data_IF_659918474945
#
_entry.id   IF_659918474945
#
_cell.length_a   1.000
_cell.length_b   1.000
_cell.length_c   1.000
_cell.angle_alpha   90.00
_cell.angle_beta   90.00
_cell.angle_gamma   90.00
#
_symmetry.space_group_name_H-M   'P 1'
#
loop_
_entity.id
_entity.type
_entity.pdbx_description
1 polymer ?
#
# COMPACT_ATOMS: atom_id res chain seq x y z
N UNK A 1 0.04 13.88 -11.93
CA UNK A 1 1.07 13.43 -11.53
C UNK A 1 2.62 14.02 -11.98
N UNK A 2 2.88 13.15 -13.27
CA UNK A 2 4.46 13.30 -13.65
C UNK A 2 5.29 14.81 -13.97
N UNK A 3 3.99 15.46 -14.82
CA UNK A 3 4.32 16.70 -14.99
C UNK A 3 4.38 17.45 -13.68
N UNK A 4 3.32 17.39 -12.45
CA UNK A 4 4.03 18.31 -11.30
C UNK A 4 5.17 17.87 -10.83
N UNK A 5 5.46 16.75 -10.62
CA UNK A 5 6.85 16.12 -10.12
C UNK A 5 8.00 16.74 -10.85
N UNK A 6 7.86 16.93 -12.31
CA UNK A 6 8.99 17.11 -13.21
C UNK A 6 8.85 18.58 -12.60
N UNK A 7 8.16 19.52 -12.48
CA UNK A 7 7.89 20.64 -12.33
C UNK A 7 8.37 20.99 -10.66
N UNK A 8 8.00 20.62 -10.01
CA UNK A 8 8.83 20.38 -8.11
C UNK A 8 10.34 20.38 -8.13
N UNK A 9 11.15 19.23 -8.87
CA UNK A 9 12.56 18.98 -9.42
C UNK A 9 13.36 19.94 -9.89
N UNK A 10 12.96 20.42 -11.22
CA UNK A 10 13.72 21.32 -12.45
C UNK A 10 12.81 22.66 -12.26
N UNK A 11 11.76 23.12 -11.54
CA UNK A 11 11.15 24.48 -12.03
C UNK A 11 10.74 24.88 -13.15
N UNK A 12 10.88 24.09 -14.34
CA UNK A 12 10.50 24.52 -15.44
C UNK A 12 9.07 24.55 -15.49
N UNK A 13 8.63 25.65 -15.94
CA UNK A 13 7.35 25.96 -15.90
C UNK A 13 6.45 25.75 -17.15
N UNK A 14 7.33 25.12 -17.99
CA UNK A 14 6.85 23.93 -19.23
C UNK A 14 5.91 22.83 -18.80
N UNK A 15 6.28 22.24 -17.77
CA UNK A 15 5.27 21.09 -16.78
C UNK A 15 3.91 21.58 -16.42
N UNK A 16 4.08 22.96 -15.63
CA UNK A 16 2.87 22.98 -15.27
C UNK A 16 1.66 23.98 -16.61
N UNK A 17 2.18 24.42 -17.56
CA UNK A 17 1.51 24.65 -18.53
C UNK A 17 1.00 23.69 -19.33
N UNK A 18 1.67 22.85 -19.47
CA UNK A 18 1.26 21.43 -20.05
C UNK A 18 0.49 20.68 -19.21
N UNK A 19 -0.01 20.65 -17.73
CA UNK A 19 -0.56 20.54 -16.62
C UNK A 19 -2.47 21.30 -16.92
N UNK A 20 -1.94 22.33 -16.58
CA UNK A 20 -2.86 23.24 -17.13
C UNK A 20 -3.94 22.94 -18.73
N UNK A 21 -3.11 22.83 -19.80
CA UNK A 21 -4.31 22.69 -20.67
C UNK A 21 -4.68 20.99 -20.72
N UNK A 22 -3.76 20.09 -20.50
CA UNK A 22 -4.34 19.38 -20.63
C UNK A 22 -5.51 18.62 -19.62
N UNK A 23 -5.58 19.32 -18.35
CA UNK A 23 -6.39 19.08 -17.41
C UNK A 23 -7.58 20.29 -17.31
N UNK A 24 -7.51 20.91 -18.29
CA UNK A 24 -8.53 21.96 -18.59
C UNK A 24 -9.02 21.35 -19.72
N UNK A 25 -8.49 21.27 -20.42
CA UNK A 25 -9.01 20.28 -21.98
C UNK A 25 -10.04 18.50 -21.48
N UNK A 26 -9.49 18.08 -20.52
CA UNK A 26 -9.88 16.65 -19.96
C UNK A 26 -11.40 17.11 -19.06
N UNK A 27 -11.22 18.23 -18.30
CA UNK A 27 -12.34 18.87 -17.61
C UNK A 27 -13.35 19.00 -18.85
N UNK A 28 -12.98 19.75 -19.53
CA UNK A 28 -14.45 20.45 -20.46
C UNK A 28 -14.76 19.11 -21.36
N UNK A 29 -14.12 18.02 -21.68
CA UNK A 29 -13.95 17.02 -22.57
C UNK A 29 -15.24 15.56 -21.53
N UNK A 30 -14.60 15.28 -20.66
CA UNK A 30 -14.91 14.62 -19.67
C UNK A 30 -15.50 15.00 -18.48
N UNK A 31 -17.19 14.86 -18.88
CA UNK A 31 -17.91 15.22 -18.02
C UNK A 31 -18.21 14.30 -17.02
N UNK A 32 -18.70 15.27 -15.49
CA UNK A 32 -19.44 14.19 -14.52
C UNK A 32 -20.55 12.99 -15.09
N UNK A 33 -20.62 12.31 -14.71
CA UNK A 33 -21.58 11.19 -15.05
C UNK A 33 -23.11 11.54 -13.45
N UNK A 34 -23.99 10.73 -13.98
CA UNK A 34 -25.13 11.35 -13.31
C UNK A 34 -25.79 9.90 -12.84
N UNK A 35 -25.01 8.94 -13.17
CA UNK A 35 -25.14 7.19 -12.69
C UNK A 35 -24.50 6.61 -12.74
N UNK A 36 -24.27 5.51 -12.10
CA UNK A 36 -23.08 4.41 -11.90
C UNK A 36 -22.16 4.22 -12.84
N UNK A 37 -20.99 3.69 -13.15
CA UNK A 37 -20.52 3.35 -14.11
C UNK A 37 -20.28 2.21 -13.73
N UNK A 38 -20.72 0.48 -14.55
CA UNK A 38 -20.65 -0.64 -14.26
C UNK A 38 -18.60 -0.83 -14.96
N UNK A 39 -18.43 -1.49 -13.62
CA UNK A 39 -17.02 -1.97 -13.52
C UNK A 39 -16.89 -3.26 -14.42
N UNK A 40 -15.69 -3.17 -15.28
CA UNK A 40 -15.69 -4.05 -16.24
C UNK A 40 -16.35 -4.43 -17.66
N UNK A 41 -17.67 -3.27 -17.81
CA UNK A 41 -17.83 -3.11 -19.28
C UNK A 41 -17.21 -2.45 -20.04
N UNK A 42 -16.79 -3.11 -21.38
CA UNK A 42 -15.61 -2.30 -22.25
C UNK A 42 -16.17 -2.17 -23.54
N UNK A 43 -18.10 -1.66 -23.36
CA UNK A 43 -18.53 -1.05 -24.14
C UNK A 43 -18.79 0.36 -23.88
N UNK A 44 -18.36 0.41 -22.72
CA UNK A 44 -18.59 1.38 -22.11
C UNK A 44 -17.29 2.98 -23.07
N UNK A 45 -18.27 4.54 -22.84
CA UNK A 45 -17.41 5.29 -23.50
C UNK A 45 -16.16 5.68 -22.93
N UNK A 46 -15.66 6.70 -23.25
CA UNK A 46 -14.23 7.48 -22.92
C UNK A 46 -14.82 7.95 -21.53
N UNK A 47 -15.87 8.48 -21.67
CA UNK A 47 -15.98 9.26 -20.57
C UNK A 47 -16.48 8.17 -19.11
N UNK A 48 -17.84 7.79 -19.53
CA UNK A 48 -18.07 6.99 -18.46
C UNK A 48 -16.90 5.96 -17.95
N UNK A 49 -16.12 5.42 -18.93
CA UNK A 49 -14.72 4.23 -18.18
C UNK A 49 -13.79 5.65 -17.13
N UNK A 50 -13.70 6.76 -17.52
CA UNK A 50 -13.23 7.79 -16.53
C UNK A 50 -13.78 8.07 -15.15
N UNK A 51 -15.47 7.76 -15.40
CA UNK A 51 -15.76 7.74 -13.73
C UNK A 51 -16.22 6.39 -13.32
N UNK A 52 -15.70 5.74 -13.53
CA UNK A 52 -15.76 4.18 -12.56
C UNK A 52 -15.06 4.70 -11.49
N UNK A 53 -15.68 4.08 -10.39
CA UNK A 53 -15.43 4.36 -9.12
C UNK A 53 -13.79 4.12 -8.55
N UNK A 54 -12.98 3.66 -9.24
CA UNK A 54 -11.68 3.14 -9.09
C UNK A 54 -10.83 4.20 -9.91
N UNK A 55 -11.37 4.03 -10.76
CA UNK A 55 -10.36 5.47 -11.65
C UNK A 55 -10.78 6.38 -11.16
N UNK A 56 -12.01 7.26 -10.80
CA UNK A 56 -12.37 8.27 -10.03
C UNK A 56 -11.75 8.47 -8.36
N UNK A 57 -11.72 7.79 -7.80
CA UNK A 57 -10.52 7.25 -6.35
C UNK A 57 -9.16 7.28 -6.75
N UNK A 58 -8.89 7.20 -7.38
CA UNK A 58 -7.36 6.85 -8.00
C UNK A 58 -6.98 8.44 -8.90
N UNK A 59 -7.96 9.07 -9.25
CA UNK A 59 -7.53 10.52 -9.33
C UNK A 59 -7.46 11.40 -8.69
N UNK A 60 -9.15 11.24 -7.26
CA UNK A 60 -8.62 12.23 -6.16
C UNK A 60 -7.18 12.14 -5.45
N UNK A 61 -6.74 11.17 -5.38
CA UNK A 61 -5.25 10.81 -4.81
C UNK A 61 -4.09 11.62 -5.74
N UNK A 62 -4.05 11.09 -7.11
CA UNK A 62 -2.90 11.75 -7.91
C UNK A 62 -3.50 13.24 -8.01
N UNK A 63 -4.44 13.57 -8.00
CA UNK A 63 -4.52 15.64 -8.07
C UNK A 63 -4.39 16.22 -6.56
N UNK A 64 -5.03 15.29 -5.96
CA UNK A 64 -4.29 16.22 -4.48
C UNK A 64 -2.71 16.46 -4.41
N UNK A 65 -1.94 15.36 -4.83
CA UNK A 65 -0.49 15.60 -4.74
C UNK A 65 0.10 16.14 -6.03
N UNK A 66 -0.51 15.95 -6.86
CA UNK A 66 0.01 16.96 -7.92
C UNK A 66 -0.42 18.58 -7.75
N UNK A 67 -1.72 19.18 -6.78
CA UNK A 67 -1.73 20.24 -6.39
C UNK A 67 -0.70 20.85 -5.79
N UNK A 68 -0.04 19.71 -4.91
CA UNK A 68 0.85 20.16 -3.72
C UNK A 68 2.19 20.60 -4.80
N UNK A 69 2.37 19.62 -5.65
CA UNK A 69 4.07 19.93 -6.37
C UNK A 69 3.97 21.39 -7.32
N UNK A 70 2.82 21.68 -8.00
CA UNK A 70 2.50 22.57 -8.79
C UNK A 70 2.24 23.65 -8.28
N UNK A 71 1.35 23.75 -7.31
CA UNK A 71 0.66 25.34 -6.50
C UNK A 71 1.58 26.28 -6.74
N UNK A 72 2.57 26.26 -6.39
CA UNK A 72 4.23 27.24 -6.77
C UNK A 72 4.35 27.95 -7.73
N UNK A 73 3.89 27.39 -9.03
CA UNK A 73 3.88 27.47 -10.31
C UNK A 73 2.73 29.22 -10.50
N UNK A 74 3.97 29.88 -11.45
CA UNK A 74 3.17 31.36 -12.36
C UNK A 74 2.05 31.25 -12.66
N UNK A 75 1.92 30.07 -13.52
CA UNK A 75 0.83 29.22 -14.47
C UNK A 75 0.11 28.55 -13.63
N UNK A 76 0.00 28.41 -11.69
CA UNK A 76 -1.08 27.79 -11.36
C UNK A 76 -2.01 29.20 -11.07
N UNK A 77 -2.75 29.44 -11.65
CA UNK A 77 -3.71 30.97 -11.75
C UNK A 77 -4.76 30.29 -11.10
N UNK A 78 -5.46 31.34 -10.63
CA UNK A 78 -6.82 31.97 -9.70
C UNK A 78 -7.85 30.70 -10.52
N UNK A 79 -7.86 31.17 -11.46
CA UNK A 79 -8.65 30.56 -12.46
C UNK A 79 -8.32 28.81 -12.45
N UNK A 80 -7.68 28.67 -12.62
CA UNK A 80 -7.22 27.17 -12.71
C UNK A 80 -6.95 26.75 -10.86
N UNK A 81 -7.11 27.43 -10.03
CA UNK A 81 -7.35 26.73 -9.12
C UNK A 81 -8.78 26.81 -9.02
N UNK A 82 -9.57 27.61 -9.16
CA UNK A 82 -10.57 27.17 -9.18
C UNK A 82 -11.45 26.30 -9.68
N UNK A 83 -11.03 26.04 -11.48
CA UNK A 83 -11.65 24.75 -12.15
C UNK A 83 -11.07 23.52 -11.77
N UNK A 84 -9.50 23.32 -11.05
CA UNK A 84 -9.34 22.02 -10.26
C UNK A 84 -10.03 21.43 -9.12
N UNK A 85 -10.28 22.82 -7.92
CA UNK A 85 -10.97 22.50 -7.06
C UNK A 85 -12.68 21.65 -7.29
N UNK A 86 -13.41 22.71 -7.71
CA UNK A 86 -14.29 22.44 -8.63
C UNK A 86 -14.53 20.88 -8.68
N UNK A 87 -13.65 20.48 -9.85
CA UNK A 87 -13.30 19.30 -10.54
C UNK A 87 -12.93 18.42 -9.05
N UNK A 88 -12.29 18.62 -8.35
CA UNK A 88 -12.18 17.27 -7.14
C UNK A 88 -13.11 17.52 -6.71
N UNK A 89 -14.52 18.37 -6.01
CA UNK A 89 -15.70 18.39 -4.85
C UNK A 89 -16.23 17.15 -5.98
N UNK A 90 -16.54 17.55 -7.19
CA UNK A 90 -17.62 17.02 -8.31
C UNK A 90 -17.22 15.66 -8.31
N UNK A 91 -16.02 15.18 -7.84
CA UNK A 91 -15.36 13.83 -8.09
C UNK A 91 -15.77 12.97 -6.63
N UNK A 92 -15.88 13.51 -5.65
CA UNK A 92 -15.74 13.11 -4.48
C UNK A 92 -17.55 13.19 -3.88
N UNK A 93 -18.15 13.79 -4.53
CA UNK A 93 -19.60 14.04 -4.34
C UNK A 93 -20.22 12.79 -5.44
N UNK A 94 -19.84 12.40 -6.56
CA UNK A 94 -19.92 11.60 -7.44
C UNK A 94 -19.46 9.39 -6.67
N UNK A 95 -18.60 9.71 -5.97
CA UNK A 95 -18.29 8.61 -4.74
C UNK A 95 -19.37 8.46 -3.89
N UNK A 96 -19.47 9.77 -3.28
CA UNK A 96 -20.65 9.96 -1.76
C UNK A 96 -22.04 9.32 -2.48
N UNK A 97 -22.13 9.51 -3.67
CA UNK A 97 -23.82 9.27 -4.75
C UNK A 97 -23.79 7.70 -4.80
N UNK A 98 -22.82 6.95 -5.29
CA UNK A 98 -22.54 5.63 -5.69
C UNK A 98 -21.18 4.95 -5.52
N UNK A 99 -21.72 5.09 -4.15
CA UNK A 99 -20.65 4.18 -3.56
C UNK A 99 -21.02 2.76 -3.71
N UNK A 100 -19.70 2.10 -3.97
CA UNK A 100 -19.32 1.06 -4.55
C UNK A 100 -20.21 -0.46 -3.85
N UNK A 101 -20.28 -1.40 -4.25
CA UNK A 101 -20.86 -2.54 -3.36
C UNK A 101 -19.48 -3.74 -2.59
N UNK A 102 -18.49 -3.37 -3.38
CA UNK A 102 -17.29 -4.31 -3.23
C UNK A 102 -16.65 -3.25 -1.86
N UNK A 103 -16.16 -3.70 -0.80
CA UNK A 103 -15.68 -3.70 0.26
C UNK A 103 -14.70 -2.83 -0.10
N UNK A 104 -13.97 -3.61 -0.72
CA UNK A 104 -12.07 -3.19 -0.91
C UNK A 104 -12.34 -2.12 -2.04
N UNK A 105 -13.39 -1.44 -2.63
CA UNK A 105 -13.56 -0.86 -3.82
C UNK A 105 -13.70 0.57 -2.69
N UNK A 106 -14.85 -0.01 -1.93
CA UNK A 106 -15.08 0.87 -0.74
C UNK A 106 -14.30 1.93 -0.29
N UNK A 107 -13.84 1.16 0.34
CA UNK A 107 -12.72 1.69 1.39
C UNK A 107 -11.80 2.40 0.47
N UNK A 108 -11.11 2.37 -0.42
CA UNK A 108 -10.22 2.65 -1.43
C UNK A 108 -11.00 4.85 -1.70
N UNK A 109 -12.59 4.30 -1.92
CA UNK A 109 -13.33 5.38 -1.98
C UNK A 109 -12.92 6.58 -0.72
N UNK A 110 -13.62 5.25 0.32
CA UNK A 110 -13.52 6.49 1.80
C UNK A 110 -12.10 6.79 1.89
N UNK A 111 -11.08 6.36 1.52
CA UNK A 111 -9.94 6.81 1.69
C UNK A 111 -9.05 8.19 0.52
N UNK A 112 -9.82 8.12 -0.31
CA UNK A 112 -10.06 9.39 -1.38
C UNK A 112 -10.75 10.06 -0.52
N UNK A 113 -11.66 9.99 -0.32
CA UNK A 113 -12.67 11.22 0.27
C UNK A 113 -12.03 12.02 1.60
N UNK A 114 -11.83 11.23 2.15
CA UNK A 114 -11.23 11.43 3.61
C UNK A 114 -9.93 12.28 3.33
N UNK A 115 -9.02 11.67 2.50
CA UNK A 115 -7.96 12.52 2.11
C UNK A 115 -8.31 13.76 1.56
N UNK A 116 -9.16 14.38 1.00
CA UNK A 116 -9.50 15.14 0.39
C UNK A 116 -10.23 16.46 1.39
N UNK A 117 -10.96 15.97 2.22
CA UNK A 117 -11.70 16.47 3.63
C UNK A 117 -10.00 16.70 4.33
N UNK A 118 -9.17 16.00 4.79
CA UNK A 118 -7.79 16.49 5.41
C UNK A 118 -6.87 17.48 4.51
N UNK A 119 -6.83 17.37 3.32
CA UNK A 119 -5.75 18.48 2.46
C UNK A 119 -6.60 20.00 2.51
N UNK A 120 -7.99 19.93 2.27
CA UNK A 120 -8.88 21.17 2.19
C UNK A 120 -9.55 20.95 3.05
N UNK A 121 -8.89 21.55 4.73
CA UNK A 121 -9.61 21.75 5.62
C UNK A 121 -10.33 22.83 5.87
N UNK A 122 -10.74 23.75 4.57
CA UNK A 122 -11.16 25.36 4.14
C UNK A 122 -12.46 25.08 3.21
N UNK A 123 -12.81 23.74 2.72
CA UNK A 123 -13.41 23.33 1.84
C UNK A 123 -15.08 23.23 2.94
N UNK A 124 -16.49 23.70 3.00
CA UNK A 124 -17.20 23.77 3.42
C UNK A 124 -17.39 22.13 4.62
N UNK A 125 -17.26 20.99 3.62
CA UNK A 125 -17.70 19.71 3.75
C UNK A 125 -16.61 18.74 3.95
N UNK A 126 -15.40 19.49 4.23
CA UNK A 126 -14.12 18.50 4.86
C UNK A 126 -14.14 17.96 5.80
N UNK A 127 -14.83 18.29 7.14
CA UNK A 127 -15.17 17.59 7.71
C UNK A 127 -15.74 16.66 7.98
N UNK A 128 -17.17 16.76 7.06
CA UNK A 128 -18.27 15.61 7.16
C UNK A 128 -17.29 14.25 6.25
N UNK A 129 -16.65 14.84 5.01
CA UNK A 129 -15.75 13.93 4.02
C UNK A 129 -14.71 13.31 5.53
N UNK A 130 -14.29 14.05 6.08
CA UNK A 130 -13.07 13.14 7.00
C UNK A 130 -13.99 12.37 7.97
N UNK A 131 -14.89 12.43 8.25
CA UNK A 131 -15.84 11.88 9.82
C UNK A 131 -16.22 10.75 9.23
N UNK A 132 -17.48 10.76 8.02
CA UNK A 132 -18.05 9.95 7.67
C UNK A 132 -17.21 8.98 6.87
N UNK A 133 -15.69 9.21 6.44
CA UNK A 133 -15.11 8.02 6.02
C UNK A 133 -14.51 7.01 7.04
N UNK A 134 -14.12 7.97 8.29
CA UNK A 134 -13.28 7.57 9.63
C UNK A 134 -14.30 6.28 10.00
N UNK A 135 -15.37 5.90 9.61
CA UNK A 135 -16.22 4.80 10.48
C UNK A 135 -16.20 3.54 9.67
N UNK A 136 -16.17 4.00 8.34
CA UNK A 136 -15.90 2.36 7.44
C UNK A 136 -14.18 2.23 7.56
N UNK A 137 -13.04 3.26 7.87
CA UNK A 137 -11.78 2.78 8.15
C UNK A 137 -11.59 2.69 8.76
N UNK A 138 -12.00 2.48 10.41
CA UNK A 138 -11.75 2.22 11.81
C UNK A 138 -11.88 0.57 11.93
N UNK A 139 -12.87 0.05 11.11
CA UNK A 139 -13.21 -1.33 11.21
C UNK A 139 -12.25 -2.15 10.49
N UNK A 140 -10.85 -1.80 9.75
CA UNK A 140 -9.90 -2.56 9.19
C UNK A 140 -9.03 -1.61 10.58
N UNK A 141 -8.94 -1.53 11.58
CA UNK A 141 -7.64 -1.43 12.63
C UNK A 141 -8.24 -1.86 13.98
N UNK A 142 -7.81 -2.81 14.20
CA UNK A 142 -8.40 -3.68 15.33
C UNK A 142 -7.39 -2.83 16.44
N UNK A 143 -8.06 -2.40 17.23
CA UNK A 143 -7.60 -1.33 18.79
C UNK A 143 -6.83 -2.30 19.56
N UNK A 144 -6.95 -3.46 20.01
CA UNK A 144 -5.92 -4.52 20.50
C UNK A 144 -4.73 -4.20 20.03
N UNK A 145 -4.41 -3.72 19.22
CA UNK A 145 -2.76 -3.67 18.75
C UNK A 145 -2.16 -2.26 19.57
N UNK A 146 -3.07 -0.99 19.76
CA UNK A 146 -3.04 0.34 20.99
C UNK A 146 -2.44 -0.02 21.98
N UNK A 147 -2.55 -1.14 22.49
CA UNK A 147 -2.06 -2.12 23.87
C UNK A 147 -0.41 -2.20 23.96
N UNK A 148 -0.06 -2.34 22.89
CA UNK A 148 1.28 -2.37 22.37
C UNK A 148 1.70 -1.25 22.36
N UNK A 149 0.87 -0.25 22.53
CA UNK A 149 1.54 1.31 21.86
C UNK A 149 1.69 2.28 22.85
N UNK A 150 3.14 3.15 22.89
CA UNK A 150 2.88 4.29 24.26
C UNK A 150 2.30 5.53 23.39
N UNK A 151 0.84 5.73 23.46
CA UNK A 151 -0.05 6.51 23.15
C UNK A 151 0.77 8.02 23.83
N UNK A 152 1.29 8.06 25.08
CA UNK A 152 1.57 9.33 25.26
C UNK A 152 2.78 9.91 24.89
N UNK A 153 3.44 8.71 23.99
CA UNK A 153 4.88 9.67 23.34
C UNK A 153 5.06 10.79 22.50
N UNK A 154 6.01 11.18 23.15
CA UNK A 154 6.07 13.27 22.40
C UNK A 154 5.58 13.03 21.42
N UNK A 155 6.40 11.77 20.36
CA UNK A 155 6.20 11.95 18.83
C UNK A 155 4.56 11.39 18.10
N UNK A 156 3.76 11.30 19.04
CA UNK A 156 2.42 10.63 18.84
C UNK A 156 1.41 11.74 19.13
N UNK A 157 1.49 12.75 19.11
CA UNK A 157 0.95 13.85 19.80
C UNK A 157 -0.85 13.94 19.19
N UNK A 158 -1.32 14.08 19.27
CA UNK A 158 -2.91 13.45 19.25
C UNK A 158 -3.60 12.26 19.25
N UNK A 159 -2.38 11.53 18.99
CA UNK A 159 -2.87 9.47 18.86
C UNK A 159 -3.58 8.71 20.08
N UNK A 160 -3.67 9.64 21.44
CA UNK A 160 -3.98 8.97 22.25
C UNK A 160 -6.33 9.75 22.48
N UNK A 161 -5.96 10.83 22.23
CA UNK A 161 -7.29 11.97 21.95
C UNK A 161 -8.03 11.45 20.89
N UNK A 162 -7.19 10.90 19.51
CA UNK A 162 -8.37 9.90 18.50
C UNK A 162 -8.63 8.50 19.24
N UNK A 163 -7.68 7.53 19.72
CA UNK A 163 -7.74 6.07 20.51
C UNK A 163 -8.91 6.38 21.09
N UNK A 164 -9.34 7.18 22.13
CA UNK A 164 -9.97 7.67 23.51
C UNK A 164 -11.35 7.77 22.58
N UNK A 165 -11.03 8.71 21.58
CA UNK A 165 -12.90 9.40 20.59
C UNK A 165 -13.32 7.94 19.79
N UNK A 166 -12.46 6.53 19.70
CA UNK A 166 -12.53 5.34 19.01
C UNK A 166 -12.29 5.62 17.63
N UNK A 167 -11.20 7.07 17.12
CA UNK A 167 -10.67 7.27 16.08
C UNK A 167 -10.03 6.44 15.21
N UNK A 168 -9.65 4.82 15.91
CA UNK A 168 -8.61 4.44 15.78
C UNK A 168 -7.37 4.32 14.21
N UNK A 169 -8.35 4.71 13.00
CA UNK A 169 -7.71 5.04 11.46
C UNK A 169 -6.82 6.27 11.72
N UNK A 170 -7.46 7.28 12.54
CA UNK A 170 -6.64 8.49 12.93
C UNK A 170 -5.58 8.35 13.49
N UNK A 171 -5.94 7.47 14.74
CA UNK A 171 -4.77 7.20 15.97
C UNK A 171 -3.35 6.52 14.99
N UNK A 172 -3.89 5.31 14.43
CA UNK A 172 -2.72 4.61 13.34
C UNK A 172 -2.27 5.61 12.53
N UNK A 173 -2.93 6.50 12.08
CA UNK A 173 -2.18 7.30 10.95
C UNK A 173 -1.21 8.29 11.41
N UNK A 174 -1.32 9.30 12.78
CA UNK A 174 -0.68 9.80 13.33
C UNK A 174 0.84 8.97 13.87
N UNK A 175 0.48 8.07 13.86
CA UNK A 175 1.59 7.01 14.76
C UNK A 175 2.46 6.93 13.06
N UNK A 176 1.87 6.34 11.56
CA UNK A 176 2.66 6.61 10.60
C UNK A 176 2.98 7.59 10.15
N UNK A 177 2.22 8.89 10.55
CA UNK A 177 3.24 9.79 10.02
C UNK A 177 4.68 10.23 10.97
N UNK A 178 4.60 9.82 12.04
CA UNK A 178 5.64 9.86 13.03
C UNK A 178 6.99 9.11 12.55
N UNK A 179 6.35 7.66 12.28
CA UNK A 179 7.62 7.12 11.62
C UNK A 179 8.28 7.28 10.25
N UNK A 180 6.91 8.33 8.91
CA UNK A 180 7.54 8.56 7.87
C UNK A 180 8.16 9.74 7.63
N UNK A 181 8.06 10.64 9.03
CA UNK A 181 8.67 11.82 8.82
C UNK A 181 10.22 11.72 9.94
N UNK A 182 9.68 11.21 11.25
CA UNK A 182 11.21 11.21 12.15
C UNK A 182 12.48 10.94 11.52
N UNK A 183 13.54 11.45 12.52
CA UNK A 183 14.96 11.57 11.75
C UNK A 183 15.60 11.31 13.26
N UNK A 184 16.64 10.88 12.93
CA UNK A 184 17.97 10.28 14.30
C UNK A 184 17.21 8.98 14.92
N UNK A 185 16.41 8.04 14.39
CA UNK A 185 16.28 6.52 14.76
C UNK A 185 16.80 6.06 13.19
N UNK A 186 17.67 5.36 13.18
CA UNK A 186 18.31 4.58 12.30
C UNK A 186 18.74 3.11 12.81
N UNK A 187 18.49 2.50 11.57
CA UNK A 187 19.35 1.02 11.81
C UNK A 187 20.99 1.21 11.16
N UNK A 188 21.64 1.24 12.58
CA UNK A 188 22.84 1.14 11.67
C UNK A 188 23.36 0.62 11.27
N UNK A 189 22.70 -0.68 10.19
CA UNK A 189 23.15 -1.77 9.44
C UNK A 189 22.38 -1.45 7.96
N UNK A 190 21.47 0.10 7.88
CA UNK A 190 20.66 0.51 6.86
C UNK A 190 21.38 1.89 6.72
N UNK A 191 22.15 2.36 5.50
CA UNK A 191 22.41 3.47 4.77
C UNK A 191 21.72 3.83 4.14
N UNK A 192 20.07 4.42 4.23
CA UNK A 192 19.17 5.13 2.80
C UNK A 192 19.74 5.62 1.91
N UNK A 193 20.80 6.70 2.35
CA UNK A 193 21.50 7.92 1.83
C UNK A 193 22.66 6.97 0.27
N UNK A 194 23.04 5.91 0.47
CA UNK A 194 24.12 5.38 0.03
C UNK A 194 23.03 3.51 -1.04
N UNK A 195 21.79 3.62 -0.33
CA UNK A 195 21.49 2.40 -0.77
C UNK A 195 21.32 1.83 -1.80
N UNK A 196 21.64 0.71 -2.43
CA UNK A 196 21.84 0.46 -3.84
C UNK A 196 21.27 -0.54 -4.34
N UNK A 197 20.89 -1.18 -5.16
CA UNK A 197 20.09 -2.74 -5.48
C UNK A 197 21.29 -3.12 -6.30
N UNK A 198 21.49 -4.14 -6.07
CA UNK A 198 22.73 -5.38 -6.92
C UNK A 198 21.89 -5.53 -8.39
N UNK A 199 22.47 -5.83 -9.08
CA UNK A 199 21.62 -6.67 -10.71
C UNK A 199 20.61 -8.11 -9.69
N UNK A 200 21.39 -8.60 -8.95
CA UNK A 200 20.60 -9.91 -8.50
C UNK A 200 19.76 -9.34 -7.83
N UNK A 201 20.22 -8.66 -6.54
CA UNK A 201 18.92 -8.64 -5.99
C UNK A 201 17.32 -7.77 -6.52
N UNK A 202 17.83 -6.71 -7.43
CA UNK A 202 16.58 -6.24 -8.57
C UNK A 202 16.17 -7.74 -9.02
N UNK A 203 16.45 -8.70 -9.68
CA UNK A 203 16.00 -10.11 -10.29
C UNK A 203 15.26 -10.59 -9.38
N UNK A 204 15.78 -10.59 -7.64
CA UNK A 204 15.00 -11.01 -7.04
C UNK A 204 13.85 -10.29 -6.49
N UNK A 205 13.90 -9.00 -6.27
CA UNK A 205 12.63 -8.41 -6.12
C UNK A 205 11.57 -8.94 -6.87
N UNK A 206 11.97 -8.61 -9.00
CA UNK A 206 10.82 -9.00 -9.53
C UNK A 206 10.73 -10.47 -9.77
N UNK A 207 11.26 -10.85 -9.94
CA UNK A 207 10.75 -12.34 -9.76
C UNK A 207 9.50 -12.87 -8.07
N UNK A 208 10.18 -12.33 -6.98
CA UNK A 208 9.05 -12.64 -5.56
C UNK A 208 7.58 -11.63 -6.38
N UNK A 209 7.33 -10.96 -7.53
CA UNK A 209 6.02 -10.40 -8.07
C UNK A 209 5.08 -11.66 -8.20
N UNK A 210 3.79 -11.09 -8.05
CA UNK A 210 2.59 -12.27 -8.71
C UNK A 210 3.14 -12.37 -9.72
N UNK A 211 3.36 -11.57 -10.77
CA UNK A 211 3.33 -11.99 -12.33
C UNK A 211 4.65 -12.87 -12.68
N UNK A 212 5.49 -13.32 -11.77
CA UNK A 212 6.52 -14.07 -11.49
C UNK A 212 6.22 -14.95 -10.82
N UNK A 213 5.03 -15.46 -10.42
CA UNK A 213 4.61 -16.55 -9.45
C UNK A 213 5.44 -16.78 -8.25
N UNK A 214 5.51 -15.67 -7.68
CA UNK A 214 5.98 -15.55 -5.74
C UNK A 214 7.10 -15.84 -5.97
N UNK A 215 8.15 -16.11 -7.10
CA UNK A 215 9.47 -16.48 -6.68
C UNK A 215 10.55 -16.17 -5.81
N UNK A 216 10.47 -16.41 -4.59
CA UNK A 216 11.13 -15.95 -3.16
C UNK A 216 12.66 -16.47 -3.31
N UNK A 217 13.60 -15.09 -3.06
CA UNK A 217 15.28 -15.77 -2.49
C UNK A 217 15.24 -16.32 -1.60
N UNK A 218 15.61 -17.46 -0.93
CA UNK A 218 16.26 -17.49 -0.03
C UNK A 218 17.83 -18.30 0.38
N UNK A 219 18.29 -17.12 1.13
CA UNK A 219 19.34 -17.30 1.33
C UNK A 219 20.15 -18.77 1.22
N UNK A 220 21.34 -18.69 0.30
CA UNK A 220 21.77 -20.02 -0.10
C UNK A 220 21.05 -21.60 -0.65
N UNK A 221 19.81 -21.00 -0.41
CA UNK A 221 18.94 -21.96 -1.36
C UNK A 221 18.38 -21.47 -2.90
N UNK A 222 18.72 -21.86 -3.54
CA UNK A 222 18.35 -21.63 -5.03
C UNK A 222 17.43 -23.34 -5.88
N UNK A 223 16.74 -22.81 -6.36
CA UNK A 223 16.30 -24.18 -7.22
C UNK A 223 17.83 -24.83 -7.78
N UNK A 224 17.26 -26.26 -8.00
CA UNK A 224 18.39 -26.72 -8.70
C UNK A 224 18.08 -26.77 -9.89
N UNK A 225 17.85 -25.93 -10.64
CA UNK A 225 17.42 -25.97 -11.92
C UNK A 225 18.73 -25.29 -13.14
N UNK A 226 19.74 -25.31 -12.28
CA UNK A 226 21.33 -24.77 -12.73
C UNK A 226 21.40 -23.47 -13.29
N UNK A 227 19.84 -22.77 -13.31
CA UNK A 227 20.09 -21.40 -13.46
C UNK A 227 19.97 -19.98 -12.13
N UNK A 228 19.96 -20.93 -11.22
CA UNK A 228 20.27 -20.07 -9.57
C UNK A 228 18.88 -19.28 -9.51
N UNK A 229 18.18 -19.80 -9.82
CA UNK A 229 16.44 -19.27 -10.08
C UNK A 229 15.82 -19.36 -8.63
N UNK A 230 15.04 -18.36 -7.80
CA UNK A 230 14.27 -18.59 -6.73
C UNK A 230 13.64 -19.73 -6.88
N UNK A 231 12.95 -20.34 -5.47
CA UNK A 231 11.83 -21.05 -5.73
C UNK A 231 10.25 -20.32 -5.85
N UNK A 232 9.83 -21.22 -6.19
CA UNK A 232 8.35 -20.52 -6.57
C UNK A 232 7.53 -21.53 -5.23
N UNK A 233 6.87 -20.69 -4.52
CA UNK A 233 5.98 -21.31 -3.39
C UNK A 233 4.60 -20.73 -3.77
N UNK A 234 4.12 -20.79 -4.61
CA UNK A 234 2.85 -20.72 -4.97
C UNK A 234 1.83 -22.36 -5.43
N UNK A 235 0.79 -22.51 -4.37
CA UNK A 235 0.58 -23.57 -4.55
C UNK A 235 -0.36 -23.66 -5.63
N UNK A 236 -0.06 -24.80 -6.84
CA UNK A 236 -1.08 -24.90 -7.56
C UNK A 236 -2.70 -25.76 -7.27
N UNK A 237 -2.58 -26.11 -6.27
CA UNK A 237 -4.08 -26.74 -5.84
C UNK A 237 -4.97 -25.46 -5.16
N UNK A 238 -3.86 -24.58 -4.04
CA UNK A 238 -4.81 -23.44 -3.80
C UNK A 238 -5.00 -22.20 -4.39
N UNK A 239 -3.96 -21.59 -5.27
CA UNK A 239 -3.75 -20.89 -5.78
C UNK A 239 -2.56 -19.62 -4.65
N UNK A 240 -2.86 -19.56 -3.39
CA UNK A 240 -2.01 -19.30 -2.55
C UNK A 240 -0.62 -19.81 -2.27
N UNK A 241 -0.05 -18.83 -1.81
CA UNK A 241 1.80 -19.17 -1.43
C UNK A 241 1.58 -20.05 0.20
N UNK A 242 2.43 -21.60 -0.01
CA UNK A 242 2.74 -22.38 0.16
C UNK A 242 3.93 -22.26 1.45
N UNK A 243 3.36 -21.41 2.69
CA UNK A 243 4.40 -20.88 3.70
C UNK A 243 4.66 -22.66 4.49
N UNK A 244 4.01 -24.02 4.05
CA UNK A 244 4.76 -25.33 4.32
C UNK A 244 5.50 -25.91 3.71
N UNK A 245 6.25 -25.56 2.25
CA UNK A 245 6.28 -26.05 1.28
C UNK A 245 7.92 -26.55 1.39
N UNK A 246 8.18 -27.57 0.95
CA UNK A 246 9.11 -28.34 1.07
C UNK A 246 9.74 -29.29 0.30
N UNK A 247 10.51 -28.98 -1.28
CA UNK A 247 10.90 -29.63 -2.40
C UNK A 247 10.98 -31.32 -1.83
N UNK A 248 10.45 -31.49 -3.07
CA UNK A 248 10.97 -33.61 -2.83
C UNK A 248 12.45 -33.51 -3.01
N UNK A 249 12.68 -32.82 -3.51
CA UNK A 249 14.63 -33.17 -3.97
C UNK A 249 15.59 -32.83 -2.64
N UNK A 250 14.91 -32.01 -1.42
CA UNK A 250 15.57 -31.50 -0.71
C UNK A 250 15.18 -31.87 1.11
N UNK A 251 16.02 -32.62 1.72
CA UNK A 251 15.55 -33.26 2.75
C UNK A 251 16.20 -31.74 4.01
N UNK A 252 16.56 -30.83 3.32
CA UNK A 252 16.72 -29.51 4.38
C UNK A 252 15.32 -28.61 5.06
N UNK A 253 14.77 -29.03 6.36
CA UNK A 253 14.24 -28.62 6.91
C UNK A 253 14.28 -26.94 7.10
N UNK A 254 15.73 -26.33 6.86
CA UNK A 254 16.41 -24.87 7.12
C UNK A 254 15.64 -24.34 5.95
N UNK A 255 15.36 -24.85 4.77
CA UNK A 255 14.60 -23.83 3.75
C UNK A 255 13.30 -23.15 4.09
N UNK A 256 12.75 -24.28 4.91
CA UNK A 256 11.54 -23.96 5.47
C UNK A 256 11.41 -22.81 6.65
N UNK A 257 12.12 -22.95 7.57
CA UNK A 257 12.56 -21.79 8.24
C UNK A 257 12.92 -20.09 7.55
N UNK A 258 14.14 -20.23 6.80
CA UNK A 258 14.46 -19.43 5.84
C UNK A 258 13.58 -18.77 5.25
N UNK A 259 12.37 -19.44 4.71
CA UNK A 259 11.12 -18.80 3.98
C UNK A 259 10.47 -17.77 4.96
N UNK A 260 10.62 -18.64 6.30
CA UNK A 260 9.33 -18.33 7.13
C UNK A 260 10.35 -17.00 8.08
N UNK A 261 11.28 -16.58 7.51
CA UNK A 261 12.26 -15.20 8.09
C UNK A 261 12.22 -14.30 7.14
N UNK A 262 11.28 -14.50 6.03
CA UNK A 262 10.90 -12.93 5.50
C UNK A 262 12.23 -12.45 4.95
N UNK A 263 13.41 -13.07 4.51
CA UNK A 263 14.51 -12.19 4.39
C UNK A 263 14.51 -11.85 2.91
N UNK A 264 13.42 -12.80 1.91
CA UNK A 264 12.97 -11.71 0.43
C UNK A 264 12.60 -10.88 0.55
N UNK A 265 11.82 -10.28 1.90
CA UNK A 265 11.29 -8.81 1.58
C UNK A 265 12.22 -7.67 1.56
N UNK A 266 13.73 -7.93 1.73
CA UNK A 266 14.69 -6.40 1.91
C UNK A 266 15.10 -6.31 0.31
N UNK A 267 15.13 -7.20 -0.72
CA UNK A 267 14.87 -6.79 -2.28
C UNK A 267 14.14 -5.71 -2.48
N UNK A 268 12.92 -6.70 -2.48
CA UNK A 268 11.84 -5.28 -2.86
C UNK A 268 11.81 -4.29 -1.71
N UNK A 269 12.18 -4.66 -1.07
CA UNK A 269 11.77 -2.80 0.12
C UNK A 269 13.15 -1.58 -0.19
N UNK A 270 13.90 -2.46 -1.06
CA UNK A 270 14.99 -1.86 -1.65
C UNK A 270 14.70 -1.14 -2.95
N UNK A 271 14.49 -2.48 -3.80
CA UNK A 271 13.55 -2.32 -5.23
C UNK A 271 12.54 -0.81 -5.17
N UNK A 272 11.57 -0.74 -4.05
CA UNK A 272 10.63 0.14 -4.35
C UNK A 272 11.53 1.63 -3.44
N UNK A 273 12.34 1.22 -2.76
CA UNK A 273 12.70 2.84 -2.09
C UNK A 273 13.45 3.53 -2.82
N UNK A 274 14.01 3.13 -4.44
CA UNK A 274 14.90 3.80 -5.18
C UNK A 274 14.31 3.77 -6.86
N UNK A 275 13.03 3.02 -7.09
CA UNK A 275 12.17 3.08 -8.24
C UNK A 275 10.97 4.07 -7.89
N UNK A 276 10.48 4.07 -6.55
CA UNK A 276 9.13 4.28 -6.21
C UNK A 276 8.07 3.33 -6.94
N UNK A 277 8.41 2.14 -7.32
CA UNK A 277 7.71 1.40 -8.27
C UNK A 277 6.57 0.65 -7.13
N UNK A 278 5.48 0.95 -7.28
CA UNK A 278 4.50 0.56 -6.00
C UNK A 278 3.72 -0.72 -6.18
N UNK A 279 4.16 -1.35 -7.33
CA UNK A 279 4.17 -2.81 -7.27
C UNK A 279 4.87 -3.35 -6.48
N UNK A 280 6.03 -3.26 -5.76
CA UNK A 280 6.56 -4.04 -4.85
C UNK A 280 6.47 -3.62 -3.45
N UNK A 281 6.06 -2.69 -2.99
CA UNK A 281 5.43 -2.52 -1.91
C UNK A 281 3.85 -2.79 -2.01
N UNK A 282 3.11 -2.51 -2.76
CA UNK A 282 1.83 -4.07 -2.74
C UNK A 282 2.23 -5.11 -2.96
N UNK A 283 2.96 -5.73 -3.46
CA UNK A 283 3.38 -6.96 -3.83
C UNK A 283 4.05 -8.01 -1.79
N UNK A 284 4.82 -6.98 -1.36
CA UNK A 284 4.96 -6.86 0.03
C UNK A 284 4.00 -6.86 0.76
N UNK A 285 2.89 -6.03 1.14
CA UNK A 285 1.85 -5.80 1.42
C UNK A 285 0.91 -7.49 1.76
N UNK A 286 0.49 -7.80 0.36
CA UNK A 286 0.08 -8.91 0.05
C UNK A 286 0.26 -9.88 0.87
N UNK A 287 2.09 -10.18 0.40
CA UNK A 287 2.19 -11.46 0.40
C UNK A 287 2.60 -11.71 2.36
N UNK A 288 2.89 -10.21 2.65
CA UNK A 288 2.73 -10.24 4.01
C UNK A 288 1.69 -10.73 5.06
N UNK A 289 0.41 -10.00 4.51
CA UNK A 289 -1.01 -10.49 4.95
C UNK A 289 -1.20 -12.01 4.84
N UNK A 290 -0.92 -12.69 3.51
CA UNK A 290 -1.09 -14.07 3.04
C UNK A 290 -0.53 -14.94 4.31
N UNK A 291 0.30 -14.68 4.95
CA UNK A 291 1.33 -14.74 5.47
C UNK A 291 0.89 -14.97 7.25
N UNK A 292 0.53 -13.82 7.23
CA UNK A 292 -0.36 -13.70 8.57
C UNK A 292 -1.58 -14.60 8.90
N UNK A 293 -2.75 -14.37 7.74
CA UNK A 293 -3.86 -14.99 7.29
C UNK A 293 -3.31 -16.66 7.77
N UNK A 294 -2.52 -17.15 7.13
CA UNK A 294 -2.60 -18.61 7.27
C UNK A 294 -1.60 -18.69 8.24
N UNK A 295 -0.97 -18.61 9.11
CA UNK A 295 0.11 -18.66 9.89
C UNK A 295 -0.53 -17.32 11.49
N UNK A 296 -1.65 -17.80 11.77
CA UNK A 296 -1.75 -16.69 13.41
C UNK A 296 -1.01 -17.39 14.14
N UNK A 297 -0.82 -16.58 15.15
CA UNK A 297 -0.11 -16.49 16.37
C UNK A 297 -0.86 -17.74 17.38
N UNK A 298 0.06 -18.90 17.84
CA UNK A 298 -0.37 -19.89 18.44
C UNK A 298 -0.91 -19.37 19.59
N UNK A 299 -1.73 -20.69 20.15
CA UNK A 299 -2.25 -20.71 21.23
C UNK A 299 -1.52 -21.52 21.93
N UNK A 300 -0.78 -22.49 21.12
CA UNK A 300 0.03 -23.18 22.24
C UNK A 300 1.56 -22.96 22.43
N UNK A 301 1.90 -23.13 23.74
CA UNK A 301 3.90 -22.95 24.04
C UNK A 301 4.49 -23.91 22.96
N UNK A 302 4.96 -23.44 22.15
CA UNK A 302 6.38 -23.76 21.49
C UNK A 302 7.81 -24.20 22.28
N UNK A 303 7.97 -25.17 22.37
CA UNK A 303 9.31 -26.51 23.11
C UNK A 303 9.81 -26.54 21.47
N UNK A 304 11.28 -25.51 21.65
CA UNK A 304 12.03 -26.07 20.71
C UNK A 304 12.65 -27.22 20.30
N UNK A 305 12.40 -27.75 21.53
CA UNK A 305 13.48 -29.28 21.74
C UNK A 305 12.76 -30.35 21.20
N UNK A 306 11.70 -29.77 20.50
CA UNK A 306 11.05 -30.63 20.22
C UNK A 306 10.45 -30.55 18.51
N UNK A 307 10.80 -31.57 17.66
CA UNK A 307 10.50 -31.87 15.92
C UNK A 307 9.36 -31.49 15.81
N UNK A 308 8.66 -30.51 14.68
CA UNK A 308 6.98 -29.63 14.89
C UNK A 308 6.42 -30.72 13.96
N UNK A 309 7.02 -31.90 12.87
CA UNK A 309 6.75 -32.75 12.19
C UNK A 309 5.84 -33.50 12.97
N UNK A 310 5.90 -34.35 14.02
CA UNK A 310 5.80 -35.34 15.04
C UNK A 310 4.50 -35.12 16.17
N UNK A 311 4.12 -33.75 15.93
CA UNK A 311 3.35 -33.06 16.74
C UNK A 311 1.72 -33.22 15.66
N UNK A 312 0.98 -31.93 16.61
CA UNK A 312 -0.09 -32.40 16.41
C UNK A 312 -0.78 -30.74 14.90
N UNK A 313 -1.41 -31.02 14.03
CA UNK A 313 -1.01 -30.00 12.75
C UNK A 313 -1.07 -28.56 13.25
N UNK A 314 -1.78 -27.96 14.46
CA UNK A 314 -1.38 -26.89 14.64
C UNK A 314 0.05 -26.59 15.29
N UNK A 315 0.28 -27.81 16.23
CA UNK A 315 1.75 -27.45 16.39
C UNK A 315 3.00 -27.38 15.55
N UNK A 316 2.59 -28.22 14.34
CA UNK A 316 3.54 -28.38 13.29
C UNK A 316 3.89 -27.01 12.71
N UNK A 317 2.55 -26.45 12.25
CA UNK A 317 2.63 -25.17 11.45
C UNK A 317 3.36 -24.24 11.92
N UNK A 318 2.62 -24.26 13.91
CA UNK A 318 3.44 -23.12 14.53
C UNK A 318 4.66 -23.23 14.45
N UNK A 319 5.31 -24.08 15.00
CA UNK A 319 6.62 -24.42 14.89
C UNK A 319 7.25 -24.45 14.00
N UNK A 320 7.26 -24.56 12.86
CA UNK A 320 7.73 -23.99 11.36
C UNK A 320 7.68 -22.60 11.13
N UNK A 321 6.64 -22.03 11.77
CA UNK A 321 6.02 -20.55 11.15
C UNK A 321 6.77 -19.43 11.97
N UNK A 322 6.99 -20.05 13.27
CA UNK A 322 6.75 -19.16 14.31
C UNK A 322 7.92 -19.43 15.63
N UNK A 323 8.95 -19.99 14.77
CA UNK A 323 10.22 -20.58 15.68
C UNK A 323 11.21 -19.61 15.54
N UNK A 324 11.77 -18.76 16.68
CA UNK A 324 12.66 -18.05 16.62
C UNK A 324 14.10 -18.55 15.74
N UNK A 325 14.50 -17.91 15.00
CA UNK A 325 15.87 -17.95 14.77
C UNK A 325 17.14 -18.40 15.29
#
# INVERSE_FOLDING_TARGET
LPQALAYRVTRDERYVTGQVDVFTDWVAAIRPQTAEVAEGDETVSVSEYAWRNKEVAGRIGDLCSAMIYSMQSVNFTPQYLALYLTSLVDQVEYLEQHPSADESMLKKEASAIRRMGMLFPELKRASEWTEGASDMLNKDIDPKWFEAVNLDFAGFAGARAAYEAGEYYAAAEIILNYYRTRSGVVNPNVDLANTTVTVAEQAWADQALEENGYRFYIKNFLEDSGNNVPYSFLSSETGRIDWMYMPTSKTEQELRYQLNRHQWMLPQAKAYYLSKDARYIRNWMFVFSDWFEQNPRPEVDLDYSVYPDNQSPEYRRAGWTWQPA
#
